data_IF_588627809048
#
_entry.id   IF_588627809048
#
_cell.length_a   1.000
_cell.length_b   1.000
_cell.length_c   1.000
_cell.angle_alpha   90.00
_cell.angle_beta   90.00
_cell.angle_gamma   90.00
#
_symmetry.space_group_name_H-M   'P 1'
#
loop_
_entity.id
_entity.type
_entity.pdbx_description
1 polymer ?
#
# COMPACT_ATOMS: atom_id res chain seq x y z
N UNK A 1 -11.31 3.67 11.30
CA UNK A 1 -10.31 4.72 11.51
C UNK A 1 -10.64 5.44 12.55
N UNK A 2 -11.68 6.25 12.76
CA UNK A 2 -12.40 7.24 13.74
C UNK A 2 -11.92 6.81 15.15
N UNK A 3 -11.96 5.46 15.54
CA UNK A 3 -11.40 4.90 16.53
C UNK A 3 -9.50 5.14 16.91
N UNK A 4 -8.50 4.85 15.83
CA UNK A 4 -7.57 5.07 16.14
C UNK A 4 -7.10 6.23 16.34
N UNK A 5 -8.10 6.74 14.94
CA UNK A 5 -7.60 8.44 15.55
C UNK A 5 -8.32 9.32 16.84
N UNK A 6 -9.07 8.86 17.19
CA UNK A 6 -9.87 8.73 18.92
C UNK A 6 -8.34 8.78 19.76
N UNK A 7 -8.09 7.38 19.62
CA UNK A 7 -6.71 6.87 20.20
C UNK A 7 -5.26 7.88 20.11
N UNK A 8 -5.41 8.66 19.37
CA UNK A 8 -4.39 10.12 18.90
C UNK A 8 -3.29 8.72 18.08
N UNK A 9 -3.51 7.71 17.06
CA UNK A 9 -2.94 7.40 16.39
C UNK A 9 -3.79 8.07 14.50
N UNK A 10 -2.52 8.83 14.12
CA UNK A 10 -2.44 9.14 13.40
C UNK A 10 -1.86 8.52 11.58
N UNK A 11 -1.11 8.19 12.02
CA UNK A 11 -0.55 6.93 10.72
C UNK A 11 -0.86 6.04 11.10
N UNK A 12 -1.01 4.64 10.18
CA UNK A 12 -1.10 3.29 10.10
C UNK A 12 0.07 2.11 9.08
N UNK A 13 1.59 1.81 9.60
CA UNK A 13 1.77 1.05 8.73
C UNK A 13 0.75 -0.42 8.58
N UNK A 14 0.71 -0.85 7.11
CA UNK A 14 -0.15 -1.64 7.50
C UNK A 14 0.58 -3.03 6.47
N UNK A 15 0.81 -3.76 6.92
CA UNK A 15 1.41 -5.15 6.39
C UNK A 15 0.42 -6.40 6.76
N UNK A 16 0.24 -7.27 5.55
CA UNK A 16 -0.60 -8.34 5.80
C UNK A 16 -1.08 -9.06 4.35
N UNK A 17 -1.55 -10.53 4.37
CA UNK A 17 -2.10 -11.22 3.08
C UNK A 17 -3.16 -10.51 1.94
N UNK A 18 -3.34 -11.33 1.04
CA UNK A 18 -3.96 -10.56 -0.16
C UNK A 18 -5.31 -10.07 0.51
N UNK A 19 -6.03 -10.49 1.48
CA UNK A 19 -7.60 -10.48 1.77
C UNK A 19 -7.50 -8.92 2.75
N UNK A 20 -6.21 -8.95 3.92
CA UNK A 20 -6.29 -7.25 4.67
C UNK A 20 -5.94 -6.37 3.53
N UNK A 21 -5.22 -6.58 2.43
CA UNK A 21 -4.41 -5.21 1.16
C UNK A 21 -5.70 -4.89 0.93
N UNK A 22 -6.08 -6.06 0.16
CA UNK A 22 -7.29 -6.10 -0.99
C UNK A 22 -8.12 -5.39 -0.61
N UNK A 23 -8.52 -5.76 0.81
CA UNK A 23 -9.91 -5.12 1.18
C UNK A 23 -9.74 -3.26 1.79
N UNK A 24 -8.54 -3.11 1.92
CA UNK A 24 -7.80 -1.74 2.14
C UNK A 24 -7.96 -0.91 0.66
N UNK A 25 -7.08 -1.60 -0.39
CA UNK A 25 -7.31 -1.07 -1.66
C UNK A 25 -9.13 -0.96 -2.26
N UNK A 26 -9.95 -2.04 -1.93
CA UNK A 26 -11.45 -1.64 -2.02
C UNK A 26 -11.67 -0.78 -2.32
N UNK A 27 -11.73 -0.40 -0.63
CA UNK A 27 -12.62 1.00 0.42
C UNK A 27 -11.63 1.79 0.07
N UNK A 28 -10.37 1.85 -0.81
CA UNK A 28 -9.90 3.36 -0.77
C UNK A 28 -9.34 3.97 0.25
N UNK A 29 -9.27 2.79 1.01
CA UNK A 29 -8.24 2.89 2.10
C UNK A 29 -6.85 3.57 2.53
N UNK A 30 -6.24 4.03 1.61
CA UNK A 30 -4.56 4.45 1.35
C UNK A 30 -4.61 5.49 0.91
N UNK A 31 -2.67 6.14 1.41
CA UNK A 31 -2.28 7.30 1.23
C UNK A 31 -0.96 7.09 0.21
N UNK A 32 -0.83 6.11 0.67
CA UNK A 32 0.64 5.50 0.33
C UNK A 32 0.74 4.03 -0.31
N UNK A 33 1.82 3.87 -0.91
CA UNK A 33 2.07 2.24 -1.08
C UNK A 33 3.80 2.12 -1.43
N UNK A 34 3.99 0.86 -0.32
CA UNK A 34 5.47 0.31 -0.99
C UNK A 34 5.57 -0.73 -1.33
N UNK A 35 5.69 -1.18 -2.57
CA UNK A 35 6.06 -2.08 -3.29
C UNK A 35 7.09 -3.54 -3.08
N UNK A 36 7.87 -4.01 -2.76
CA UNK A 36 8.78 -4.87 -2.80
C UNK A 36 8.39 -5.56 -4.45
N UNK A 37 9.54 -5.68 -5.16
CA UNK A 37 9.48 -6.62 -6.43
C UNK A 37 10.71 -7.17 -6.30
N UNK A 38 10.59 -8.99 -5.91
CA UNK A 38 11.59 -9.48 -5.88
C UNK A 38 12.16 -9.97 -7.75
N UNK A 39 13.29 -10.13 -8.20
CA UNK A 39 13.35 -10.77 -9.63
C UNK A 39 12.87 -12.54 -9.16
N UNK A 40 13.35 -12.60 -8.75
CA UNK A 40 12.44 -14.00 -8.20
C UNK A 40 11.32 -14.46 -9.02
N UNK A 41 11.09 -15.62 -9.77
CA UNK A 41 9.08 -15.80 -10.17
C UNK A 41 8.62 -16.29 -9.48
N UNK A 42 7.86 -16.53 -8.90
CA UNK A 42 7.33 -17.54 -7.86
C UNK A 42 6.17 -18.42 -9.03
N UNK A 43 6.33 -19.52 -9.37
CA UNK A 43 5.65 -20.58 -10.77
C UNK A 43 3.67 -20.96 -9.72
N UNK A 44 4.17 -20.95 -8.81
CA UNK A 44 2.84 -21.26 -7.80
C UNK A 44 2.87 -20.61 -6.43
N UNK A 45 1.76 -20.61 -5.74
CA UNK A 45 1.36 -20.00 -4.67
C UNK A 45 -0.03 -19.00 -4.68
N UNK A 46 0.06 -18.10 -3.62
CA UNK A 46 -0.90 -16.80 -3.87
C UNK A 46 -0.44 -15.62 -4.58
N UNK A 47 -1.59 -15.09 -5.09
CA UNK A 47 -1.14 -14.00 -6.48
C UNK A 47 -1.32 -12.72 -5.50
N UNK A 48 -0.42 -11.77 -5.51
CA UNK A 48 -0.42 -10.38 -5.35
C UNK A 48 -2.08 -9.86 -5.72
N UNK A 49 -2.15 -8.86 -4.54
CA UNK A 49 -3.34 -8.10 -5.17
C UNK A 49 -2.98 -7.01 -6.43
N UNK A 50 -4.27 -7.34 -7.39
CA UNK A 50 -4.13 -6.55 -8.90
C UNK A 50 -4.44 -4.59 -8.69
N UNK A 51 -3.43 -4.24 -8.29
CA UNK A 51 -3.60 -2.64 -8.32
C UNK A 51 -3.35 -2.39 -9.74
N UNK A 52 -4.46 -1.37 -10.29
CA UNK A 52 -4.28 -0.65 -11.32
C UNK A 52 -3.25 0.50 -11.24
N UNK A 53 -2.49 0.65 -10.53
CA UNK A 53 -1.69 1.58 -9.85
C UNK A 53 -0.72 2.44 -11.18
N UNK A 54 -0.90 3.35 -11.73
CA UNK A 54 0.07 4.31 -12.83
C UNK A 54 0.80 5.41 -11.92
N UNK A 55 2.10 5.59 -12.74
CA UNK A 55 2.68 6.38 -12.25
C UNK A 55 3.12 6.07 -11.23
N UNK A 56 4.10 5.56 -10.57
CA UNK A 56 5.09 5.65 -9.11
C UNK A 56 5.44 7.14 -8.94
N UNK A 57 5.69 7.36 -7.83
CA UNK A 57 6.55 8.33 -7.29
C UNK A 57 8.10 8.26 -7.40
N UNK A 58 8.70 6.94 -6.94
CA UNK A 58 10.00 6.49 -7.50
C UNK A 58 10.10 4.93 -7.30
N UNK A 59 11.26 4.72 -7.82
CA UNK A 59 11.72 3.32 -8.01
C UNK A 59 13.43 3.34 -7.68
N UNK A 60 13.68 2.67 -6.48
CA UNK A 60 15.52 2.34 -5.94
C UNK A 60 15.26 0.75 -5.53
N UNK A 61 16.29 1.05 -5.72
CA UNK A 61 17.06 -0.49 -5.54
C UNK A 61 17.54 -0.63 -4.00
N UNK A 62 17.01 -1.88 -3.41
CA UNK A 62 17.48 -2.41 -2.02
C UNK A 62 17.39 -3.98 -1.77
N UNK A 63 18.88 -4.11 -1.94
CA UNK A 63 19.51 -5.04 -2.41
C UNK A 63 19.29 -5.49 -4.08
N UNK A 64 19.14 -6.74 -4.22
CA UNK A 64 18.86 -7.67 -5.45
C UNK A 64 17.02 -7.05 -5.89
N UNK A 65 16.53 -6.14 -4.83
CA UNK A 65 14.85 -6.17 -4.98
C UNK A 65 15.02 -4.73 -5.27
N UNK A 66 13.57 -4.25 -6.02
CA UNK A 66 12.91 -2.62 -6.60
C UNK A 66 12.25 -2.49 -5.61
N UNK A 67 12.18 -1.82 -5.26
CA UNK A 67 11.11 -0.84 -4.11
C UNK A 67 10.35 0.20 -4.97
N UNK A 68 9.22 0.03 -5.17
CA UNK A 68 8.16 0.91 -6.04
C UNK A 68 7.43 2.18 -4.83
N UNK A 69 7.60 3.40 -5.08
CA UNK A 69 6.66 3.88 -4.31
C UNK A 69 5.11 4.54 -5.01
N UNK A 70 4.59 4.22 -4.48
CA UNK A 70 3.23 5.11 -5.19
C UNK A 70 2.59 5.97 -4.10
N UNK A 71 2.17 7.34 -4.42
CA UNK A 71 1.07 8.20 -3.66
C UNK A 71 -0.48 8.25 -4.10
N UNK A 72 -1.28 8.05 -3.65
CA UNK A 72 -3.04 8.12 -3.80
C UNK A 72 -2.91 9.49 -4.04
N UNK A 73 -3.32 10.72 -5.46
CA UNK A 73 -3.25 11.79 -5.50
C UNK A 73 -4.80 11.95 -5.36
N UNK A 74 -5.68 11.06 -5.15
CA UNK A 74 -6.78 10.68 -4.84
C UNK A 74 -7.71 10.96 -3.22
N UNK A 75 -5.85 10.89 -2.41
CA UNK A 75 -6.40 10.75 -0.92
C UNK A 75 -6.77 11.49 -0.49
N UNK A 76 -8.14 12.07 -0.60
CA UNK A 76 -8.58 13.14 0.60
C UNK A 76 -8.37 13.40 2.07
N UNK A 77 -7.71 14.27 2.23
CA UNK A 77 -7.01 14.97 4.08
C UNK A 77 -8.60 14.58 4.75
N UNK A 78 -8.88 13.71 5.20
CA UNK A 78 -9.73 13.78 6.07
C UNK A 78 -9.75 14.90 7.22
N UNK A 79 -11.03 15.67 6.61
CA UNK A 79 -11.12 17.04 7.08
C UNK A 79 -11.24 16.96 8.90
N UNK A 80 -9.83 17.45 9.31
CA UNK A 80 -9.52 17.51 10.83
C UNK A 80 -11.13 18.19 11.67
N UNK A 81 -12.05 17.62 12.06
CA UNK A 81 -12.80 17.24 13.10
C UNK A 81 -12.46 17.79 14.24
#
# INVERSE_FOLDING_TARGET
LADLHARGIDSVLVEGGPTVIGTLLASDLWDEMRIFRSPKRLERGIAAPRVGLRNWRSVENVGPDKLFWFENDQSAALPLA
#
